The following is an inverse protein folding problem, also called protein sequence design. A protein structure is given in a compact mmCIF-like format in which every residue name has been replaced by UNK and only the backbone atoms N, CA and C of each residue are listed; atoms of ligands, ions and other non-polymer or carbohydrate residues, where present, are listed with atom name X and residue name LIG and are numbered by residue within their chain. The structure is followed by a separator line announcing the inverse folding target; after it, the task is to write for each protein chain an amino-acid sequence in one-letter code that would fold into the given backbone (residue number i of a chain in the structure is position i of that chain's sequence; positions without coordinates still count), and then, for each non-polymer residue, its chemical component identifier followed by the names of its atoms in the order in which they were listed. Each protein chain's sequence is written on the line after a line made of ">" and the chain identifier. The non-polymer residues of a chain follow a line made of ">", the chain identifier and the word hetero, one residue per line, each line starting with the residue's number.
data_IF_234054758548
#
_entry.id   IF_234054758548
#
_cell.length_a   1.000
_cell.length_b   1.000
_cell.length_c   1.000
_cell.angle_alpha   90.00
_cell.angle_beta   90.00
_cell.angle_gamma   90.00
#
_symmetry.space_group_name_H-M   'P 1'
#
loop_
_entity.id
_entity.type
_entity.pdbx_description
1 polymer ?
#
# COMPACT_ATOMS: atom_id res chain seq x y z
N UNK A 1 11.75 -29.04 -16.00
CA UNK A 1 11.48 -30.55 -14.84
C UNK A 1 12.72 -30.61 -13.47
N UNK A 2 12.76 -29.20 -13.49
CA UNK A 2 13.70 -29.14 -11.88
C UNK A 2 13.53 -29.24 -10.80
N UNK A 3 12.18 -28.64 -10.61
CA UNK A 3 11.39 -28.97 -9.36
C UNK A 3 11.81 -30.26 -9.26
N UNK A 4 10.72 -31.42 -9.92
CA UNK A 4 10.89 -32.59 -9.20
C UNK A 4 11.89 -33.10 -8.73
N UNK A 5 13.03 -32.65 -8.84
CA UNK A 5 14.24 -32.90 -8.36
C UNK A 5 14.21 -32.34 -6.45
N UNK A 6 13.73 -31.31 -6.50
CA UNK A 6 14.01 -30.80 -4.70
C UNK A 6 11.99 -31.25 -4.16
N UNK A 7 11.23 -31.79 -4.88
CA UNK A 7 9.86 -32.16 -4.28
C UNK A 7 10.17 -32.47 -2.87
N UNK A 8 11.53 -33.39 -2.76
CA UNK A 8 10.89 -34.16 -1.44
C UNK A 8 11.26 -32.91 -0.11
N UNK A 9 12.46 -32.16 -0.51
CA UNK A 9 12.78 -31.03 0.27
C UNK A 9 11.62 -30.00 0.36
N UNK A 10 11.04 -29.34 -0.80
CA UNK A 10 9.86 -28.86 -0.74
C UNK A 10 8.49 -29.17 -0.16
N UNK A 11 8.53 -30.47 -0.03
CA UNK A 11 7.29 -31.10 0.60
C UNK A 11 7.19 -30.87 2.12
N UNK A 12 9.02 -31.14 2.42
CA UNK A 12 9.25 -30.67 3.69
C UNK A 12 9.21 -29.13 4.46
N UNK A 13 9.57 -28.81 3.84
CA UNK A 13 9.91 -27.38 4.29
C UNK A 13 8.05 -26.32 4.40
N UNK A 14 7.75 -27.04 3.22
CA UNK A 14 6.28 -25.58 3.07
C UNK A 14 4.72 -27.01 3.14
N UNK A 15 5.60 -28.28 3.67
CA UNK A 15 3.69 -29.05 3.66
C UNK A 15 3.31 -29.78 2.27
N UNK A 16 2.05 -30.34 2.68
CA UNK A 16 1.43 -31.52 1.32
C UNK A 16 2.07 -30.65 0.46
N UNK A 17 2.09 -31.29 -0.92
CA UNK A 17 1.75 -30.73 -2.44
C UNK A 17 0.86 -30.14 -2.77
N UNK A 18 -0.15 -30.36 -2.44
CA UNK A 18 -1.17 -29.53 -2.43
C UNK A 18 -1.11 -28.13 -2.11
N UNK A 19 -0.49 -27.92 -1.54
CA UNK A 19 -0.58 -26.09 -0.70
C UNK A 19 0.12 -25.67 -1.19
N UNK A 20 1.45 -26.16 -1.45
CA UNK A 20 2.51 -25.37 -2.44
C UNK A 20 2.39 -25.40 -4.07
N UNK A 21 1.78 -26.36 -4.59
CA UNK A 21 1.33 -26.20 -5.55
C UNK A 21 0.06 -25.07 -5.99
N UNK A 22 -0.89 -25.48 -5.33
CA UNK A 22 -1.91 -24.78 -5.30
C UNK A 22 -1.78 -23.14 -5.05
N UNK A 23 -1.15 -23.00 -4.47
CA UNK A 23 -0.62 -21.47 -3.79
C UNK A 23 0.36 -20.95 -4.77
N UNK A 24 1.47 -21.72 -5.39
CA UNK A 24 2.15 -21.05 -6.68
C UNK A 24 1.57 -20.71 -7.78
N UNK A 25 0.14 -21.92 -8.42
CA UNK A 25 -0.58 -21.99 -9.11
C UNK A 25 -1.56 -20.42 -9.38
N UNK A 26 -2.67 -20.29 -8.23
CA UNK A 26 -3.22 -19.38 -7.86
C UNK A 26 -2.24 -18.31 -8.34
N UNK A 27 -1.10 -17.97 -7.33
CA UNK A 27 -0.40 -16.55 -7.56
C UNK A 27 -0.21 -16.40 -9.12
N UNK A 28 0.33 -17.39 -9.47
CA UNK A 28 0.55 -16.91 -11.27
C UNK A 28 -0.75 -17.49 -11.80
N UNK A 29 -1.69 -17.83 -12.05
CA UNK A 29 -2.92 -17.73 -12.16
C UNK A 29 -3.39 -16.11 -11.99
N UNK A 30 -3.60 -15.44 -10.61
CA UNK A 30 -3.74 -14.00 -10.59
C UNK A 30 -1.98 -12.77 -11.46
N UNK A 31 -1.26 -13.39 -11.84
CA UNK A 31 -0.47 -13.05 -12.56
C UNK A 31 -1.13 -12.85 -13.91
N UNK A 32 -1.14 -14.39 -14.45
CA UNK A 32 -1.84 -13.96 -15.96
C UNK A 32 -3.09 -13.34 -16.00
N UNK A 33 -3.89 -13.16 -15.06
CA UNK A 33 -5.40 -12.91 -15.25
C UNK A 33 -5.00 -11.11 -15.16
N UNK A 34 -3.69 -10.87 -14.22
CA UNK A 34 -3.44 -9.17 -14.85
C UNK A 34 -2.98 -8.96 -16.16
N UNK A 35 -2.91 -9.51 -16.65
CA UNK A 35 -2.20 -8.91 -17.94
C UNK A 35 -3.28 -8.78 -18.67
N UNK A 36 -3.12 -7.24 -19.48
CA UNK A 36 -4.22 -6.73 -20.44
C UNK A 36 -4.58 -7.95 -21.28
N UNK A 37 -5.96 -8.30 -21.90
CA UNK A 37 -6.42 -9.12 -23.14
C UNK A 37 -7.30 -8.72 -23.44
N UNK A 38 -7.33 -8.65 -24.27
CA UNK A 38 -8.61 -8.55 -25.43
C UNK A 38 -9.83 -9.63 -25.40
N UNK A 39 -10.14 -10.43 -24.58
CA UNK A 39 -10.40 -11.73 -24.56
C UNK A 39 -10.90 -12.90 -25.70
N UNK A 40 -9.87 -12.52 -27.24
CA UNK A 40 -9.95 -13.80 -27.94
C UNK A 40 -8.30 -14.09 -27.82
N UNK A 41 -8.22 -15.11 -28.21
CA UNK A 41 -7.04 -16.14 -28.37
C UNK A 41 -5.56 -15.43 -27.16
N UNK A 42 -6.36 -15.72 -25.71
CA UNK A 42 -5.78 -15.35 -24.91
C UNK A 42 -4.28 -16.44 -24.61
N UNK A 43 -4.54 -17.30 -25.25
CA UNK A 43 -3.10 -17.98 -25.15
C UNK A 43 -2.12 -17.59 -25.90
N UNK A 44 -2.43 -17.10 -27.20
CA UNK A 44 -1.52 -16.45 -28.21
C UNK A 44 -0.75 -15.32 -27.84
N UNK A 45 -1.43 -14.60 -26.73
CA UNK A 45 -1.37 -13.20 -26.44
C UNK A 45 -0.61 -13.16 -25.08
N UNK A 46 -0.44 -14.47 -24.38
CA UNK A 46 0.36 -14.60 -23.02
C UNK A 46 1.44 -14.94 -23.66
N UNK A 47 1.67 -15.93 -25.14
CA UNK A 47 2.90 -16.49 -25.45
C UNK A 47 3.44 -15.80 -26.23
N UNK A 48 2.85 -14.18 -27.11
CA UNK A 48 3.45 -13.14 -27.62
C UNK A 48 3.95 -12.75 -26.21
N UNK A 49 3.75 -12.95 -25.23
CA UNK A 49 4.39 -11.56 -24.41
C UNK A 49 5.43 -12.56 -24.10
N UNK A 50 5.23 -13.91 -23.38
CA UNK A 50 6.61 -14.18 -22.64
C UNK A 50 7.88 -14.24 -23.75
N UNK A 51 7.44 -14.68 -25.19
CA UNK A 51 8.54 -14.18 -25.90
C UNK A 51 9.16 -13.19 -25.89
N UNK A 52 8.38 -11.92 -26.01
CA UNK A 52 9.03 -10.42 -26.29
C UNK A 52 9.83 -10.23 -24.72
N UNK A 53 9.01 -11.13 -23.61
CA UNK A 53 10.05 -10.70 -22.10
C UNK A 53 11.03 -11.01 -22.33
N UNK A 54 11.12 -12.44 -22.42
CA UNK A 54 12.51 -13.33 -22.91
C UNK A 54 13.35 -12.67 -23.80
N UNK A 55 12.98 -12.37 -24.95
CA UNK A 55 13.66 -11.67 -25.86
C UNK A 55 14.58 -10.40 -25.26
N UNK A 56 13.53 -9.50 -24.69
CA UNK A 56 13.91 -8.10 -23.98
C UNK A 56 15.09 -8.35 -23.05
N UNK A 57 14.54 -9.42 -22.42
CA UNK A 57 15.80 -9.90 -21.36
C UNK A 57 17.13 -9.97 -21.84
N UNK A 58 17.06 -10.96 -22.63
CA UNK A 58 17.98 -11.79 -23.14
C UNK A 58 18.80 -10.48 -24.42
N UNK A 59 18.33 -8.86 -23.95
CA UNK A 59 19.01 -8.35 -24.77
C UNK A 59 20.56 -8.02 -24.54
N UNK A 60 21.47 -7.79 -24.83
CA UNK A 60 23.12 -7.30 -24.25
C UNK A 60 22.79 -5.56 -24.58
N UNK A 61 22.72 -5.26 -23.78
CA UNK A 61 23.30 -3.34 -23.99
C UNK A 61 24.82 -3.28 -24.13
N UNK A 62 24.83 -1.99 -25.53
CA UNK A 62 26.18 -1.96 -26.00
C UNK A 62 26.61 -0.60 -24.74
N UNK A 63 28.20 -1.70 -24.66
CA UNK A 63 28.56 -1.08 -23.62
C UNK A 63 29.10 0.53 -23.58
N UNK A 64 29.04 1.20 -24.83
CA UNK A 64 29.17 3.26 -24.99
C UNK A 64 27.98 3.77 -24.23
N UNK A 65 26.71 2.81 -24.12
CA UNK A 65 25.82 3.28 -23.79
C UNK A 65 24.58 2.82 -22.71
N UNK A 66 25.97 2.21 -22.02
CA UNK A 66 24.94 1.14 -21.04
C UNK A 66 24.06 2.39 -20.22
N UNK A 67 25.12 2.84 -19.83
CA UNK A 67 24.58 4.03 -18.35
C UNK A 67 23.79 4.68 -18.53
N UNK A 68 23.16 5.32 -19.84
CA UNK A 68 22.31 6.20 -20.24
C UNK A 68 21.49 5.09 -20.38
N UNK A 69 21.21 4.20 -21.48
CA UNK A 69 20.15 2.95 -21.89
C UNK A 69 19.75 2.65 -20.13
N UNK A 70 20.56 1.84 -19.19
CA UNK A 70 20.08 1.90 -17.89
C UNK A 70 19.55 3.05 -17.19
N UNK A 71 19.49 4.05 -17.20
CA UNK A 71 18.70 5.40 -16.69
C UNK A 71 17.70 5.65 -17.03
N UNK A 72 17.47 5.21 -18.35
CA UNK A 72 16.27 5.82 -19.19
C UNK A 72 15.19 4.45 -19.05
N UNK A 73 16.07 2.83 -18.92
CA UNK A 73 15.47 2.19 -19.10
C UNK A 73 15.12 1.23 -18.26
N UNK A 74 14.74 1.70 -17.53
CA UNK A 74 14.89 1.40 -15.81
C UNK A 74 13.71 -0.46 -15.69
N UNK A 75 13.01 -0.79 -16.43
CA UNK A 75 12.28 -1.77 -16.95
C UNK A 75 13.79 -2.81 -17.26
N UNK A 76 14.58 -2.88 -17.68
CA UNK A 76 15.78 -3.46 -18.33
C UNK A 76 16.71 -4.49 -16.65
N UNK A 77 16.74 -3.25 -15.96
CA UNK A 77 17.18 -3.46 -14.64
C UNK A 77 16.76 -4.50 -14.17
N UNK A 78 15.66 -4.49 -14.25
CA UNK A 78 14.32 -5.42 -13.65
C UNK A 78 14.82 -7.18 -13.58
N UNK A 79 15.41 -7.46 -14.25
CA UNK A 79 15.71 -8.71 -14.78
C UNK A 79 17.28 -9.70 -14.70
N UNK A 80 17.88 -8.79 -14.67
CA UNK A 80 19.14 -8.89 -13.83
C UNK A 80 19.31 -8.68 -12.10
N UNK A 81 18.15 -7.91 -11.87
CA UNK A 81 17.86 -8.09 -10.32
C UNK A 81 16.66 -8.48 -10.27
N UNK A 82 16.82 -9.53 -9.67
CA UNK A 82 15.67 -10.20 -9.17
C UNK A 82 14.67 -9.31 -8.04
N UNK A 83 13.81 -8.85 -8.53
CA UNK A 83 13.23 -7.64 -9.06
C UNK A 83 13.43 -7.01 -7.59
N UNK A 84 13.96 -6.05 -7.44
CA UNK A 84 14.38 -4.56 -5.91
C UNK A 84 13.51 -5.87 -4.88
N UNK A 85 14.38 -6.76 -4.52
CA UNK A 85 13.66 -7.44 -3.17
C UNK A 85 13.90 -6.37 -2.36
N UNK A 86 12.84 -5.95 -1.66
CA UNK A 86 12.68 -4.68 -0.70
C UNK A 86 13.67 -5.36 0.38
N UNK A 87 14.63 -5.08 0.80
CA UNK A 87 15.33 -6.05 1.98
C UNK A 87 14.49 -6.52 3.09
N UNK A 88 14.88 -7.46 3.29
CA UNK A 88 14.40 -7.75 4.43
C UNK A 88 14.47 -6.89 5.83
N UNK A 89 15.46 -5.88 5.55
CA UNK A 89 15.54 -5.09 7.00
C UNK A 89 14.65 -4.24 6.30
N UNK A 90 14.41 -3.32 4.99
CA UNK A 90 12.84 -2.81 4.57
C UNK A 90 12.02 -2.84 5.23
N UNK A 91 11.95 -4.08 5.48
CA UNK A 91 10.16 -5.05 4.98
C UNK A 91 9.99 -5.01 7.29
N UNK A 92 10.46 -5.58 7.41
CA UNK A 92 10.61 -5.00 8.95
C UNK A 92 10.71 -3.57 9.97
N UNK A 93 11.31 -2.74 8.92
CA UNK A 93 11.08 -1.10 9.29
C UNK A 93 9.98 -0.96 8.46
N UNK A 94 8.73 -1.44 7.73
CA UNK A 94 7.42 -1.17 7.58
C UNK A 94 6.61 -1.25 8.55
N UNK A 95 6.96 -3.03 8.86
CA UNK A 95 6.14 -3.53 9.77
C UNK A 95 5.75 -2.48 11.12
N UNK A 96 7.43 -2.29 11.44
CA UNK A 96 7.84 -1.56 12.69
C UNK A 96 6.81 0.20 12.67
N UNK A 97 7.18 0.53 11.53
CA UNK A 97 6.13 2.01 11.54
C UNK A 97 4.91 1.61 11.20
N UNK A 98 4.33 0.52 10.38
CA UNK A 98 2.65 0.67 10.50
C UNK A 98 2.12 0.42 11.78
N UNK A 99 3.04 -0.62 12.92
CA UNK A 99 2.02 -0.55 13.85
C UNK A 99 2.15 0.28 15.54
N UNK A 100 2.96 1.31 15.21
CA UNK A 100 2.95 2.37 15.77
C UNK A 100 1.94 3.35 15.85
N UNK A 101 1.26 4.28 16.96
CA UNK A 101 0.10 4.95 17.06
C UNK A 101 1.14 6.23 16.76
N UNK A 102 2.30 6.62 17.94
CA UNK A 102 2.81 7.46 17.64
C UNK A 102 3.49 8.21 16.31
N UNK A 103 4.14 9.69 16.47
CA UNK A 103 4.95 10.00 15.15
C UNK A 103 6.36 9.36 15.72
N UNK A 104 7.48 9.17 15.04
CA UNK A 104 8.53 8.64 15.04
C UNK A 104 9.73 9.58 15.46
N UNK A 105 10.37 10.16 16.27
CA UNK A 105 11.42 10.87 15.74
C UNK A 105 12.54 10.40 15.08
N UNK A 106 12.70 11.44 14.06
CA UNK A 106 13.92 11.56 12.67
C UNK A 106 13.41 10.27 12.23
N UNK A 107 12.29 9.84 11.83
CA UNK A 107 11.73 8.86 10.87
C UNK A 107 12.09 9.77 9.36
N UNK A 108 12.82 8.79 8.22
CA UNK A 108 12.87 9.92 7.10
C UNK A 108 11.22 8.78 6.33
N UNK A 109 10.39 9.95 5.85
CA UNK A 109 9.09 9.57 5.53
C UNK A 109 9.23 9.11 4.08
N UNK A 110 10.29 10.22 3.64
CA UNK A 110 10.48 10.25 2.01
C UNK A 110 11.18 8.85 1.60
N UNK A 111 11.54 7.92 1.88
CA UNK A 111 11.79 6.26 1.57
C UNK A 111 10.25 5.71 1.38
N UNK A 112 10.50 6.05 0.03
CA UNK A 112 9.25 5.34 -0.50
C UNK A 112 9.15 4.32 -1.75
N UNK A 113 10.87 3.85 -2.05
CA UNK A 113 11.44 3.00 -2.88
C UNK A 113 10.59 1.19 -3.07
N UNK A 114 10.01 1.14 -1.93
CA UNK A 114 9.48 -0.21 -1.82
C UNK A 114 7.78 -0.05 -1.71
N UNK A 115 7.48 0.91 -2.68
CA UNK A 115 6.28 1.49 -3.10
C UNK A 115 6.04 1.34 -4.67
N UNK A 116 5.41 0.89 -5.23
CA UNK A 116 4.81 1.12 -7.08
C UNK A 116 3.74 1.74 -7.23
N UNK A 117 3.70 2.41 -8.03
CA UNK A 117 2.62 3.44 -8.05
C UNK A 117 1.76 3.26 -9.50
N UNK A 118 0.42 3.79 -9.60
CA UNK A 118 -0.01 3.60 -11.18
C UNK A 118 0.28 5.21 -11.58
N UNK A 119 -0.25 4.62 -12.92
CA UNK A 119 -0.05 6.52 -13.57
C UNK A 119 -0.15 7.46 -13.01
N UNK A 120 0.76 8.24 -13.04
CA UNK A 120 0.41 9.80 -12.27
C UNK A 120 -0.15 11.07 -12.91
N UNK A 121 -0.63 11.69 -12.35
CA UNK A 121 -1.45 12.87 -12.66
C UNK A 121 -1.61 14.08 -12.00
N UNK A 122 -1.31 15.49 -12.33
CA UNK A 122 -0.96 16.33 -11.80
C UNK A 122 -2.06 16.76 -11.10
N UNK A 123 -2.24 17.21 -10.34
CA UNK A 123 -3.26 17.46 -9.24
C UNK A 123 -2.82 18.98 -8.29
N UNK A 124 -3.75 19.79 -7.95
CA UNK A 124 -3.74 21.01 -6.62
C UNK A 124 -4.60 20.74 -5.54
N UNK A 125 -3.87 20.64 -4.66
CA UNK A 125 -4.68 20.90 -3.44
C UNK A 125 -5.40 21.55 -3.19
N UNK A 126 -6.95 21.54 -2.70
CA UNK A 126 -7.87 22.71 -2.23
C UNK A 126 -7.24 23.13 -1.14
N UNK A 127 -7.78 24.73 -0.66
CA UNK A 127 -7.15 25.42 0.74
C UNK A 127 -7.07 24.98 1.89
N UNK A 128 -8.25 23.72 2.50
CA UNK A 128 -8.56 23.00 3.39
C UNK A 128 -7.85 21.74 3.41
N UNK A 129 -7.54 21.22 2.24
CA UNK A 129 -6.71 20.13 2.21
C UNK A 129 -4.96 20.48 2.36
N UNK A 130 -4.64 21.37 1.97
CA UNK A 130 -3.16 21.72 2.41
C UNK A 130 -3.36 22.44 3.23
N UNK A 131 -3.79 22.73 4.08
CA UNK A 131 -4.26 23.29 5.86
C UNK A 131 -3.81 21.80 6.07
N UNK A 132 -4.29 21.12 5.82
CA UNK A 132 -4.51 20.38 6.91
C UNK A 132 -3.15 19.04 6.00
N UNK A 133 -3.26 19.03 5.60
CA UNK A 133 -1.71 18.12 5.04
C UNK A 133 -0.46 19.14 6.00
N UNK A 134 -0.37 20.33 5.80
CA UNK A 134 0.55 21.20 6.64
C UNK A 134 0.71 20.71 7.61
N UNK A 135 -0.54 20.89 8.72
CA UNK A 135 -0.33 20.03 9.61
C UNK A 135 -0.11 18.86 9.89
N UNK A 136 -0.40 17.67 8.89
CA UNK A 136 0.33 16.24 8.97
C UNK A 136 2.01 16.36 9.14
N UNK A 137 2.55 17.30 8.25
CA UNK A 137 3.99 17.86 7.95
C UNK A 137 4.58 18.00 9.07
N UNK A 138 4.13 18.41 10.17
CA UNK A 138 4.63 19.29 11.20
C UNK A 138 4.19 18.14 12.33
N UNK A 139 3.37 17.15 12.08
CA UNK A 139 3.19 16.25 13.59
C UNK A 139 4.36 15.33 12.91
N UNK A 140 4.88 14.93 11.74
CA UNK A 140 5.76 13.66 11.26
C UNK A 140 7.25 14.10 11.59
N UNK A 141 7.20 15.61 11.34
CA UNK A 141 8.62 16.53 11.39
C UNK A 141 8.49 17.48 11.98
N UNK A 142 8.55 17.29 13.26
CA UNK A 142 7.93 18.38 14.52
C UNK A 142 10.12 19.10 14.68
N UNK A 143 10.89 18.95 14.07
CA UNK A 143 12.02 19.39 14.39
C UNK A 143 12.54 20.25 13.07
N UNK A 144 11.45 20.20 12.03
CA UNK A 144 11.65 21.12 11.13
C UNK A 144 11.26 22.25 10.78
N UNK A 145 12.19 23.02 11.34
CA UNK A 145 11.45 24.58 11.55
C UNK A 145 11.18 25.53 10.12
N UNK A 146 11.93 24.82 9.12
CA UNK A 146 11.85 25.97 7.30
C UNK A 146 11.72 24.75 6.23
N UNK A 147 9.80 24.59 6.34
CA UNK A 147 9.71 23.91 5.62
C UNK A 147 8.45 24.42 4.54
N UNK A 148 9.13 24.40 3.25
CA UNK A 148 7.83 24.67 1.49
C UNK A 148 7.53 23.60 1.42
N UNK A 149 5.91 23.78 1.47
CA UNK A 149 5.41 22.73 0.92
C UNK A 149 4.51 23.16 -0.54
N UNK A 150 4.45 22.64 -1.74
CA UNK A 150 3.66 23.54 -2.87
C UNK A 150 2.31 22.59 -2.77
N UNK A 151 1.26 23.22 -3.22
CA UNK A 151 0.33 23.48 -3.21
C UNK A 151 -0.37 22.23 -4.70
N UNK A 152 1.06 22.14 -5.18
CA UNK A 152 0.68 20.92 -6.72
C UNK A 152 1.15 20.04 -5.98
N UNK A 153 0.66 18.53 -6.65
CA UNK A 153 0.86 17.18 -6.08
C UNK A 153 0.90 16.66 -7.65
N UNK A 154 1.34 15.57 -6.70
CA UNK A 154 0.77 14.24 -8.09
C UNK A 154 0.14 13.25 -7.74
N UNK A 155 -0.78 12.78 -8.22
CA UNK A 155 -1.68 11.91 -7.73
C UNK A 155 -1.72 10.59 -8.70
N UNK A 156 -2.05 9.47 -8.14
CA UNK A 156 -2.24 8.13 -8.31
C UNK A 156 -3.41 7.29 -8.00
N UNK A 157 -3.73 6.29 -8.63
CA UNK A 157 -5.11 5.69 -8.12
C UNK A 157 -4.85 4.12 -7.30
N UNK A 158 -3.38 3.67 -7.01
CA UNK A 158 -3.29 2.77 -6.60
C UNK A 158 -1.90 2.58 -6.02
N UNK A 159 -1.13 1.94 -4.98
CA UNK A 159 0.00 1.33 -4.68
C UNK A 159 0.28 -0.09 -4.41
N UNK A 160 1.22 -0.91 -5.02
CA UNK A 160 1.91 -2.04 -4.57
C UNK A 160 2.92 -1.96 -3.91
N UNK A 161 2.59 -2.85 -2.73
CA UNK A 161 3.71 -3.33 -1.93
C UNK A 161 4.30 -4.86 -2.32
N UNK A 162 4.82 -5.49 -2.42
CA UNK A 162 5.10 -6.99 -1.88
C UNK A 162 4.20 -7.16 -2.71
N UNK A 163 4.07 -7.09 -4.25
CA UNK A 163 2.62 -7.53 -5.28
C UNK A 163 1.33 -7.51 -5.05
N UNK A 164 0.60 -6.88 -3.46
CA UNK A 164 0.08 -6.58 -2.63
C UNK A 164 -0.82 -5.27 -3.23
N UNK A 165 -1.94 -5.08 -3.80
CA UNK A 165 -2.42 -3.64 -4.70
C UNK A 165 -3.39 -3.46 -3.34
N UNK A 166 -2.65 -1.78 -3.42
CA UNK A 166 -3.81 -0.98 -2.13
C UNK A 166 -4.15 0.24 -3.22
N UNK A 167 -5.73 0.40 -3.10
CA UNK A 167 -6.40 0.84 -4.08
C UNK A 167 -6.82 1.98 -3.34
N UNK A 168 -7.35 2.65 -4.85
CA UNK A 168 -8.37 4.01 -3.90
C UNK A 168 -9.95 3.48 -4.34
N UNK A 169 -10.61 4.46 -3.26
CA UNK A 169 -12.31 4.56 -4.22
C UNK A 169 -12.16 4.82 -5.30
N UNK A 170 -12.07 5.48 -5.91
CA UNK A 170 -12.68 6.10 -7.03
C UNK A 170 -11.61 5.25 -8.38
N UNK A 171 -11.20 3.88 -7.68
CA UNK A 171 -10.14 3.23 -8.97
C UNK A 171 -10.78 2.35 -9.01
N UNK A 172 -10.31 1.11 -10.39
CA UNK A 172 -10.74 0.18 -10.48
C UNK A 172 -10.04 -1.03 -9.41
N UNK A 173 -9.75 -0.83 -8.86
CA UNK A 173 -9.12 -1.56 -7.21
C UNK A 173 -10.10 -0.63 -6.05
N UNK A 174 -11.13 -0.31 -6.36
CA UNK A 174 -12.04 0.11 -5.00
C UNK A 174 -11.99 -1.24 -4.00
N UNK A 175 -12.04 -2.30 -3.75
CA UNK A 175 -12.11 -3.34 -3.33
C UNK A 175 -10.77 -3.68 -2.28
N UNK A 176 -9.94 -2.88 -2.64
CA UNK A 176 -8.31 -2.94 -2.20
C UNK A 176 -8.08 -1.59 -1.44
N UNK A 177 -9.50 -0.54 -1.46
CA UNK A 177 -9.27 0.72 -0.35
C UNK A 177 -9.40 0.77 0.78
N UNK A 178 -9.56 -0.07 1.11
CA UNK A 178 -10.00 -0.33 2.66
C UNK A 178 -8.79 -0.72 3.01
N UNK A 179 -8.35 0.14 4.56
CA UNK A 179 -7.18 -0.40 5.23
C UNK A 179 -7.31 -0.11 6.67
N UNK A 180 -6.64 -0.80 7.52
CA UNK A 180 -6.35 -0.75 8.51
C UNK A 180 -5.16 0.38 9.26
N UNK A 181 -4.72 1.19 9.83
CA UNK A 181 -4.07 2.08 10.68
C UNK A 181 -4.24 2.64 12.03
N UNK A 182 -2.73 2.38 12.26
CA UNK A 182 -2.29 2.99 13.92
C UNK A 182 -2.24 5.01 13.85
N UNK A 183 -3.34 5.48 13.57
CA UNK A 183 -3.08 6.53 12.80
C UNK A 183 -4.33 7.78 13.32
N UNK A 184 -5.51 7.66 12.85
CA UNK A 184 -6.55 8.30 13.38
C UNK A 184 -6.95 7.98 14.77
N UNK A 185 -6.57 9.22 15.77
CA UNK A 185 -7.01 9.52 17.16
C UNK A 185 -8.47 9.67 17.39
N UNK A 186 -9.63 10.15 16.30
CA UNK A 186 -10.96 10.17 16.71
C UNK A 186 -10.78 11.85 16.44
N UNK A 187 -12.33 12.53 15.85
CA UNK A 187 -11.98 13.65 15.78
C UNK A 187 -11.14 14.71 14.49
N UNK A 188 -10.19 14.04 13.75
CA UNK A 188 -9.55 14.41 12.95
C UNK A 188 -8.07 14.73 13.22
N UNK A 189 -8.17 14.31 14.60
CA UNK A 189 -6.48 14.27 15.10
C UNK A 189 -6.12 12.45 15.13
N UNK A 190 -4.42 13.43 15.14
CA UNK A 190 -3.48 12.39 15.25
C UNK A 190 -2.77 12.00 16.85
N UNK A 191 -2.45 10.83 16.48
CA UNK A 191 -2.21 10.13 18.45
C UNK A 191 -0.87 10.68 18.31
N UNK A 192 -0.85 11.18 19.85
CA UNK A 192 0.91 11.79 20.23
C UNK A 192 1.28 10.86 20.85
N UNK A 193 0.84 9.73 21.60
CA UNK A 193 0.96 8.72 22.71
C UNK A 193 0.99 7.22 21.77
N UNK A 194 1.61 6.20 22.63
CA UNK A 194 1.49 4.91 22.08
C UNK A 194 -0.12 4.47 22.91
N UNK A 195 -0.60 4.38 21.71
CA UNK A 195 -2.39 3.70 22.24
C UNK A 195 -2.47 2.23 21.39
N UNK A 196 -3.11 1.17 22.12
CA UNK A 196 -3.62 0.44 21.46
C UNK A 196 -5.05 0.47 20.83
N UNK A 197 -4.92 0.40 19.34
CA UNK A 197 -6.32 0.67 18.60
C UNK A 197 -5.69 1.25 17.18
N UNK A 198 -6.67 0.61 15.90
CA UNK A 198 -6.50 0.47 14.76
C UNK A 198 -7.62 1.08 14.21
N UNK A 199 -7.74 2.01 13.90
CA UNK A 199 -8.83 2.40 13.02
C UNK A 199 -8.86 2.05 11.48
N UNK A 200 -10.20 1.76 10.86
CA UNK A 200 -10.71 1.45 9.65
C UNK A 200 -10.80 2.74 9.00
N UNK A 201 -10.06 2.90 7.83
CA UNK A 201 -9.95 3.88 6.78
C UNK A 201 -10.72 3.33 5.20
N UNK A 202 -11.06 4.26 4.42
CA UNK A 202 -11.26 3.98 2.78
C UNK A 202 -10.27 5.14 2.58
N UNK A 203 -9.50 4.32 1.30
CA UNK A 203 -8.64 5.30 0.34
C UNK A 203 -9.32 6.10 0.00
N UNK A 204 -9.06 7.41 -0.37
CA UNK A 204 -9.94 8.04 -1.50
C UNK A 204 -9.13 8.15 -2.30
N UNK A 205 -7.71 8.14 -2.25
CA UNK A 205 -6.67 8.45 -3.63
C UNK A 205 -5.17 8.87 -3.06
N UNK A 206 -4.00 8.68 -3.64
CA UNK A 206 -2.87 8.96 -2.84
C UNK A 206 -2.00 9.86 -3.99
N UNK A 207 -1.03 10.57 -3.02
CA UNK A 207 -0.93 11.95 -3.36
C UNK A 207 0.71 11.31 -3.39
N UNK A 208 2.01 11.61 -4.19
CA UNK A 208 3.19 12.09 -4.41
C UNK A 208 3.13 13.57 -3.85
N UNK A 209 3.24 14.08 -2.84
CA UNK A 209 3.71 15.23 -2.28
C UNK A 209 5.34 15.83 -2.01
N UNK A 210 5.54 16.99 -2.97
CA UNK A 210 6.88 17.19 -2.65
C UNK A 210 7.25 18.36 -1.57
N UNK A 211 8.52 17.92 -0.56
CA UNK A 211 8.74 18.76 0.53
C UNK A 211 10.46 19.47 0.37
N UNK A 212 10.24 20.58 0.20
CA UNK A 212 11.35 21.38 -0.13
C UNK A 212 11.36 22.00 1.32
N UNK A 213 13.12 21.24 1.96
CA UNK A 213 13.93 21.61 2.78
C UNK A 213 14.97 21.95 2.57
N UNK A 214 15.90 23.10 2.93
CA UNK A 214 17.22 23.48 2.89
C UNK A 214 17.55 23.26 1.51
N UNK A 215 17.12 23.86 0.87
CA UNK A 215 16.78 23.60 -1.35
C UNK A 215 17.08 22.46 -1.67
N UNK A 216 16.72 21.03 -0.70
CA UNK A 216 16.27 19.75 -1.59
C UNK A 216 14.73 19.48 -1.33
N UNK A 217 14.85 18.55 -2.52
CA UNK A 217 12.77 18.26 -2.75
C UNK A 217 12.94 16.70 -2.46
N UNK A 218 12.12 16.54 -1.33
CA UNK A 218 12.09 15.23 -0.70
C UNK A 218 10.51 14.35 -1.49
N UNK A 219 10.35 13.54 -1.76
CA UNK A 219 8.79 13.44 -2.17
C UNK A 219 8.64 12.24 -1.07
N UNK A 220 7.12 12.94 -0.78
CA UNK A 220 6.68 11.71 0.17
C UNK A 220 5.20 10.98 -0.53
N UNK A 221 4.57 10.01 0.12
CA UNK A 221 3.41 9.14 -0.36
C UNK A 221 2.72 9.38 0.65
N UNK A 222 1.34 9.53 0.52
CA UNK A 222 0.52 10.01 1.08
C UNK A 222 -0.74 9.44 0.41
N UNK A 223 -1.75 8.93 1.90
CA UNK A 223 -3.06 8.16 1.02
C UNK A 223 -4.24 9.49 1.91
N UNK A 224 -5.11 10.04 1.01
CA UNK A 224 -6.00 10.25 1.56
C UNK A 224 -7.25 9.26 2.15
N UNK A 225 -7.55 9.16 3.26
CA UNK A 225 -8.55 8.71 3.80
C UNK A 225 -9.59 9.37 4.57
N UNK A 226 -10.55 8.75 4.23
CA UNK A 226 -11.92 8.51 5.50
C UNK A 226 -12.25 7.67 6.49
N UNK A 227 -11.72 8.37 7.60
CA UNK A 227 -11.79 7.06 8.96
C UNK A 227 -13.27 6.90 8.94
N UNK A 228 -13.77 5.59 9.29
CA UNK A 228 -14.79 5.05 9.77
C UNK A 228 -15.36 5.68 11.09
N UNK A 229 -16.27 5.71 11.44
CA UNK A 229 -16.75 6.76 13.27
C UNK A 229 -16.88 5.74 14.06
N UNK A 230 -16.36 6.01 15.27
CA UNK A 230 -15.93 4.32 16.22
C UNK A 230 -17.71 4.26 16.59
N UNK A 231 -17.90 2.96 17.00
CA UNK A 231 -18.98 2.47 17.66
C UNK A 231 -18.46 2.57 19.22
N UNK A 232 -19.60 2.68 20.24
CA UNK A 232 -19.16 2.10 21.54
C UNK A 232 -18.81 0.97 21.49
N UNK A 233 -17.42 0.93 22.55
CA UNK A 233 -16.80 -0.83 22.85
C UNK A 233 -17.83 -1.99 23.13
N UNK A 234 -19.05 -1.66 23.74
CA UNK A 234 -19.95 -3.12 23.80
C UNK A 234 -20.46 -3.10 22.29
N UNK A 235 -20.85 -2.07 21.84
CA UNK A 235 -20.97 -2.61 20.47
C UNK A 235 -19.67 -2.93 19.04
N UNK A 236 -18.62 -2.48 19.08
CA UNK A 236 -17.67 -2.51 18.12
C UNK A 236 -16.96 -3.87 18.62
N UNK A 237 -17.06 -4.42 19.49
CA UNK A 237 -16.46 -5.95 20.23
C UNK A 237 -17.24 -7.14 20.08
N UNK A 238 -18.45 -6.52 19.82
CA UNK A 238 -19.72 -7.53 20.11
C UNK A 238 -19.95 -9.12 19.44
N UNK A 239 -18.70 -8.75 18.29
CA UNK A 239 -18.20 -10.18 17.37
C UNK A 239 -17.01 -10.66 17.98
N UNK A 240 -16.51 -10.48 19.21
CA UNK A 240 -15.19 -10.67 19.59
C UNK A 240 -14.17 -10.58 18.27
N UNK A 241 -12.86 -10.59 18.96
CA UNK A 241 -11.63 -10.48 18.04
C UNK A 241 -11.42 -11.82 16.89
N UNK A 242 -11.03 -11.51 15.54
CA UNK A 242 -10.88 -10.20 15.18
C UNK A 242 -11.30 -9.33 14.58
N UNK A 243 -13.03 -9.30 14.99
CA UNK A 243 -14.27 -8.83 14.01
C UNK A 243 -14.69 -7.71 14.77
N UNK A 244 -14.15 -6.36 14.15
CA UNK A 244 -14.71 -5.28 14.61
C UNK A 244 -15.99 -4.70 14.18
N UNK A 245 -16.89 -3.95 15.03
CA UNK A 245 -18.19 -3.28 14.00
C UNK A 245 -18.19 -1.75 14.29
N UNK A 246 -18.42 -1.29 13.14
CA UNK A 246 -18.16 0.55 13.06
C UNK A 246 -19.59 0.77 12.50
N UNK A 247 -19.83 1.82 12.44
CA UNK A 247 -20.60 2.74 11.70
C UNK A 247 -21.17 2.95 10.24
N UNK A 248 -22.10 2.58 9.74
CA UNK A 248 -21.74 2.23 8.36
C UNK A 248 -21.89 3.70 7.44
N UNK A 249 -21.32 4.07 6.57
CA UNK A 249 -20.88 5.42 5.94
C UNK A 249 -21.36 6.80 7.02
N UNK A 250 -20.49 6.48 8.19
CA UNK A 250 -20.37 7.74 8.83
C UNK A 250 -19.07 7.99 9.15
N UNK A 251 -18.50 8.93 8.16
CA UNK A 251 -17.02 9.00 8.60
C UNK A 251 -16.27 10.07 9.92
N UNK A 252 -15.41 9.99 10.04
CA UNK A 252 -14.86 10.78 11.23
C UNK A 252 -14.66 12.01 10.37
N UNK A 253 -14.33 13.42 11.78
CA UNK A 253 -14.56 15.11 10.88
C UNK A 253 -12.83 14.20 10.43
N UNK A 254 -13.07 15.76 9.42
CA UNK A 254 -11.94 15.84 8.33
C UNK A 254 -10.71 16.75 9.28
N UNK A 255 -9.57 16.07 9.14
CA UNK A 255 -8.30 16.67 9.94
C UNK A 255 -6.95 15.89 9.28
N UNK A 256 -5.93 16.61 10.49
CA UNK A 256 -4.52 16.06 9.67
C UNK A 256 -4.65 14.43 9.97
N UNK A 257 -5.47 13.65 10.50
CA UNK A 257 -5.36 12.29 10.33
C UNK A 257 -6.26 11.81 9.02
N UNK A 258 -6.29 12.22 8.28
CA UNK A 258 -6.70 12.38 7.07
C UNK A 258 -5.67 11.96 5.79
N UNK A 259 -4.29 12.63 6.23
CA UNK A 259 -3.75 11.97 5.33
C UNK A 259 -2.26 11.24 5.87
N UNK A 260 -2.35 10.43 5.58
CA UNK A 260 -1.15 9.36 6.22
C UNK A 260 -0.01 9.09 5.31
N UNK A 261 0.96 8.77 5.83
CA UNK A 261 2.39 8.04 5.02
C UNK A 261 2.00 6.39 4.42
N UNK A 262 2.00 6.29 3.67
CA UNK A 262 1.52 4.67 3.32
C UNK A 262 2.26 3.61 4.17
N UNK A 263 3.24 4.29 4.57
CA UNK A 263 3.88 3.06 5.50
C UNK A 263 3.59 3.12 7.07
N UNK A 264 2.72 4.16 7.72
CA UNK A 264 1.74 4.02 8.39
C UNK A 264 0.84 3.15 8.42
N UNK A 265 0.51 2.41 6.99
CA UNK A 265 -0.92 1.27 6.82
C UNK A 265 -0.46 0.01 6.96
N UNK A 266 -1.31 -0.27 7.95
CA UNK A 266 -1.05 -1.60 8.65
C UNK A 266 -1.14 -3.05 8.18
N UNK A 267 -2.42 -3.33 7.66
CA UNK A 267 -3.13 -4.07 6.49
C UNK A 267 -4.49 -3.46 5.71
N UNK A 268 -5.24 -4.11 4.97
CA UNK A 268 -6.07 -4.15 4.47
C UNK A 268 -7.18 -4.89 5.28
N UNK A 269 -8.72 -4.12 5.24
CA UNK A 269 -9.78 -5.38 5.81
C UNK A 269 -10.82 -5.57 4.77
N UNK A 270 -11.79 -6.59 5.34
CA UNK A 270 -13.06 -6.90 4.21
C UNK A 270 -13.63 -6.05 5.03
N UNK A 271 -14.85 -5.61 4.93
CA UNK A 271 -16.41 -5.04 5.27
C UNK A 271 -17.22 -6.17 5.13
N UNK A 272 -17.95 -6.25 6.03
CA UNK A 272 -19.81 -7.11 5.57
C UNK A 272 -20.65 -6.03 5.75
N UNK A 273 -21.55 -5.18 5.45
CA UNK A 273 -22.86 -4.36 5.57
C UNK A 273 -23.84 -5.44 6.68
N UNK A 274 -24.37 -4.84 7.29
CA UNK A 274 -25.74 -5.23 8.27
C UNK A 274 -26.10 -4.62 9.16
N UNK A 275 -27.14 -5.06 9.81
CA UNK A 275 -27.69 -4.56 10.86
C UNK A 275 -27.67 -4.72 12.24
N UNK A 276 -27.19 -4.08 13.38
CA UNK A 276 -27.37 -4.59 14.83
C UNK A 276 -28.08 -3.87 15.75
N UNK A 277 -28.82 -3.77 16.52
CA UNK A 277 -29.54 -3.28 17.28
C UNK A 277 -30.42 -1.78 16.52
N UNK A 278 -30.93 -1.96 15.35
CA UNK A 278 -31.42 -1.79 14.25
C UNK A 278 -30.73 -0.69 13.41
N UNK A 279 -29.24 -0.62 14.27
CA UNK A 279 -28.15 0.61 13.67
C UNK A 279 -27.69 0.48 12.52
N UNK A 280 -27.95 1.04 11.12
CA UNK A 280 -26.85 0.17 9.61
C UNK A 280 -25.28 0.20 10.32
N UNK A 281 -24.32 -0.98 10.71
CA UNK A 281 -23.42 -1.02 10.70
C UNK A 281 -22.29 -2.00 9.90
N UNK A 282 -21.01 -1.36 9.82
CA UNK A 282 -20.47 -2.32 8.72
C UNK A 282 -19.19 -3.55 9.86
N UNK A 283 -19.28 -4.83 9.84
CA UNK A 283 -18.69 -5.55 10.03
C UNK A 283 -17.02 -5.57 9.33
N UNK A 284 -16.14 -5.52 10.27
CA UNK A 284 -14.90 -5.32 10.01
C UNK A 284 -13.94 -6.36 9.94
N UNK A 285 -13.31 -6.91 9.33
CA UNK A 285 -12.24 -8.21 9.70
C UNK A 285 -11.05 -7.66 9.11
N UNK A 286 -9.88 -7.42 9.52
CA UNK A 286 -8.31 -7.34 9.27
C UNK A 286 -7.94 -8.45 8.78
N UNK A 287 -7.93 -8.55 7.27
CA UNK A 287 -6.69 -8.89 6.94
C UNK A 287 -5.04 -9.04 7.11
N UNK A 288 -4.68 -9.91 8.00
CA UNK A 288 -3.52 -9.63 8.89
C UNK A 288 -3.12 -11.12 7.44
N UNK A 289 -2.48 -10.21 6.26
CA UNK A 289 -1.62 -11.05 5.35
C UNK A 289 -0.72 -11.82 6.36
N UNK A 290 -0.60 -13.02 6.07
CA UNK A 290 -0.47 -13.63 7.00
C UNK A 290 1.81 -13.36 7.69
N UNK A 291 1.99 -12.99 8.62
CA UNK A 291 2.64 -12.94 9.72
C UNK A 291 3.38 -13.86 10.15
N UNK A 292 3.30 -15.10 9.40
CA UNK A 292 3.81 -16.22 10.70
C UNK A 292 5.65 -15.53 10.48
N UNK A 293 5.61 -15.19 11.20
CA UNK A 293 7.10 -15.20 11.82
C UNK A 293 7.74 -16.69 11.65
#
# INVERSE_FOLDING_TARGET
>A
MHLHCHLASCVRDFGPVYSFWLFSFERYNGHLGSLPNNNRAIELQIMRRFTRDAYVNSIVLPENFQELFRKNFLELNRCTEIGIEVTDQEIRNLLYLSRRSAPIPNQDWSHISAYKFSKVSTHCLTAEEYRVLKHTYKTIYPDLAHMVLPESCRKCSFVTLRNEVYGSWESRHKRSSFIMAYWNAGDGKLWKMLVQGSAPGIVQTYYLHNLIVENESKVHLFAKVNWLAPLPDCYRYHCGKPVEVWSRDIYDVFGPSAFIPVQKIYCKYVQADGKLSEKLVSYICPLNSGMNI
#
